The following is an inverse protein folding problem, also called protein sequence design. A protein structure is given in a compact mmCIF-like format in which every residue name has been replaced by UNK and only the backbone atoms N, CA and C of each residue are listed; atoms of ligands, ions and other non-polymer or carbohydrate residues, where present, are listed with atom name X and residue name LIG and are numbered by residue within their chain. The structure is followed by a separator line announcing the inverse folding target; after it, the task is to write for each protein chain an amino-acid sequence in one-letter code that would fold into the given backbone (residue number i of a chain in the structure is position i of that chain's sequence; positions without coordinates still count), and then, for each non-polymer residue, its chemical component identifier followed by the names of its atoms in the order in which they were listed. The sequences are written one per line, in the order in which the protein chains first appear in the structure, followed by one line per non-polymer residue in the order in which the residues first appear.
data_IF_517866562627
#
_entry.id   IF_517866562627
#
_cell.length_a   1.000
_cell.length_b   1.000
_cell.length_c   1.000
_cell.angle_alpha   90.00
_cell.angle_beta   90.00
_cell.angle_gamma   90.00
#
_symmetry.space_group_name_H-M   'P 1'
#
loop_
_entity.id
_entity.type
_entity.pdbx_description
1 polymer ?
#
# COMPACT_ATOMS: atom_id res chain seq x y z
N UNK A 1 -13.34 -10.83 -17.96
CA UNK A 1 -13.01 -11.43 -16.81
C UNK A 1 -11.50 -12.36 -17.14
N UNK A 2 -11.15 -12.38 -18.56
CA UNK A 2 -9.19 -12.82 -18.43
C UNK A 2 -8.41 -12.14 -17.95
N UNK A 3 -8.76 -10.70 -17.37
CA UNK A 3 -7.51 -10.12 -16.86
C UNK A 3 -6.76 -10.29 -15.49
N UNK A 4 -8.60 -10.54 -14.83
CA UNK A 4 -8.34 -10.68 -13.33
C UNK A 4 -7.54 -11.98 -12.48
N UNK A 5 -7.82 -13.06 -13.80
CA UNK A 5 -7.08 -14.14 -13.83
C UNK A 5 -5.62 -14.29 -14.16
N UNK A 6 -5.27 -13.27 -14.31
CA UNK A 6 -3.64 -13.21 -14.74
C UNK A 6 -3.08 -12.77 -13.83
N UNK A 7 -3.64 -11.67 -13.14
CA UNK A 7 -3.32 -11.20 -11.78
C UNK A 7 -3.17 -11.57 -10.67
N UNK A 8 -4.42 -12.52 -11.06
CA UNK A 8 -4.40 -13.57 -9.62
C UNK A 8 -3.35 -14.54 -9.30
N UNK A 9 -2.79 -15.59 -10.95
CA UNK A 9 -1.81 -15.86 -11.49
C UNK A 9 -0.53 -15.16 -10.94
N UNK A 10 0.02 -14.25 -10.92
CA UNK A 10 1.22 -13.90 -11.08
C UNK A 10 1.15 -13.83 -9.25
N UNK A 11 0.10 -13.27 -8.47
CA UNK A 11 -0.18 -12.43 -7.11
C UNK A 11 0.50 -14.49 -6.07
N UNK A 12 -0.20 -14.89 -6.89
CA UNK A 12 -0.49 -16.66 -6.67
C UNK A 12 1.30 -17.37 -6.67
N UNK A 13 1.81 -16.77 -7.77
CA UNK A 13 3.22 -17.27 -8.37
C UNK A 13 4.39 -16.58 -7.66
N UNK A 14 3.88 -15.22 -7.36
CA UNK A 14 4.81 -14.79 -6.48
C UNK A 14 5.08 -14.98 -5.06
N UNK A 15 3.60 -15.50 -4.31
CA UNK A 15 3.53 -16.00 -2.94
C UNK A 15 4.33 -17.39 -2.79
N UNK A 16 4.17 -18.22 -3.50
CA UNK A 16 4.89 -19.49 -3.46
C UNK A 16 6.21 -19.39 -3.42
N UNK A 17 6.65 -18.38 -4.78
CA UNK A 17 8.37 -18.12 -4.52
C UNK A 17 8.82 -17.18 -3.08
N UNK A 18 7.86 -16.82 -2.73
CA UNK A 18 8.23 -16.37 -1.22
C UNK A 18 8.48 -16.85 -0.28
N UNK A 19 6.90 -18.07 -0.36
CA UNK A 19 7.25 -18.84 0.51
C UNK A 19 8.47 -20.24 0.63
N UNK A 20 8.88 -20.36 -0.64
CA UNK A 20 9.44 -21.54 -0.88
C UNK A 20 10.91 -21.00 -0.46
N UNK A 21 11.42 -19.38 -1.00
CA UNK A 21 12.44 -18.76 -0.26
C UNK A 21 12.70 -18.66 1.30
N UNK A 22 11.78 -18.66 1.74
CA UNK A 22 11.79 -18.45 3.42
C UNK A 22 12.14 -19.60 4.03
N UNK A 23 11.00 -20.78 3.44
CA UNK A 23 11.18 -22.04 3.84
C UNK A 23 13.12 -22.45 3.96
N UNK A 24 13.36 -21.73 2.72
CA UNK A 24 14.81 -22.09 2.49
C UNK A 24 15.93 -21.25 3.26
N UNK A 25 15.03 -20.12 4.20
CA UNK A 25 16.32 -19.19 4.84
C UNK A 25 16.84 -17.85 4.11
N UNK A 26 16.04 -17.94 2.66
CA UNK A 26 16.70 -16.90 1.91
C UNK A 26 15.92 -15.67 2.18
N UNK A 27 16.45 -14.48 2.05
CA UNK A 27 15.59 -13.17 2.15
C UNK A 27 14.30 -12.93 1.02
N UNK A 28 13.73 -12.74 1.69
CA UNK A 28 11.92 -12.29 0.86
C UNK A 28 11.88 -11.04 0.64
N UNK A 29 12.96 -10.47 1.12
CA UNK A 29 12.79 -8.32 0.80
C UNK A 29 12.67 -8.25 -0.73
N UNK A 30 13.47 -8.57 -1.04
CA UNK A 30 13.10 -8.23 -2.77
C UNK A 30 11.65 -8.67 -3.35
N UNK A 31 11.49 -9.92 -2.74
CA UNK A 31 9.88 -10.11 -3.70
C UNK A 31 8.81 -9.08 -3.21
N UNK A 32 8.95 -9.22 -2.01
CA UNK A 32 7.87 -8.57 -1.14
C UNK A 32 8.02 -7.54 -2.11
N UNK A 33 8.75 -6.11 -2.25
CA UNK A 33 8.86 -5.11 -2.88
C UNK A 33 8.88 -5.20 -4.39
N UNK A 34 8.95 -6.17 -5.02
CA UNK A 34 8.55 -6.06 -5.99
C UNK A 34 7.01 -6.41 -6.62
N UNK A 35 5.85 -7.17 -6.03
CA UNK A 35 4.73 -7.25 -5.14
C UNK A 35 4.33 -6.15 -5.14
N UNK A 36 4.77 -5.06 -4.22
CA UNK A 36 4.27 -3.91 -3.67
C UNK A 36 4.62 -2.75 -4.67
N UNK A 37 5.49 -2.60 -5.71
CA UNK A 37 5.87 -1.45 -6.60
C UNK A 37 5.11 -1.98 -7.83
N UNK A 38 4.56 -2.53 -8.18
CA UNK A 38 3.31 -3.26 -8.87
C UNK A 38 2.01 -2.90 -8.08
N UNK A 39 1.55 -4.00 -7.10
CA UNK A 39 0.18 -3.70 -6.54
C UNK A 39 -0.38 -2.16 -6.05
N UNK A 40 0.55 -1.49 -5.43
CA UNK A 40 0.45 0.07 -5.15
C UNK A 40 0.19 0.94 -5.86
N UNK A 41 0.33 1.43 -6.90
CA UNK A 41 0.30 2.39 -7.91
C UNK A 41 -0.50 1.76 -8.78
N UNK A 42 -1.34 0.48 -8.69
CA UNK A 42 -2.47 0.30 -9.69
C UNK A 42 -3.90 0.50 -8.14
N UNK A 43 -3.19 0.16 -7.12
CA UNK A 43 -4.48 1.06 -6.18
C UNK A 43 -4.49 2.66 -6.19
N UNK A 44 -3.90 3.48 -6.14
CA UNK A 44 -3.68 4.72 -6.49
C UNK A 44 -4.66 5.02 -8.37
N UNK A 45 -4.22 4.26 -8.83
CA UNK A 45 -4.92 4.43 -10.20
C UNK A 45 -6.55 4.33 -9.66
N UNK A 46 -6.64 2.75 -8.65
CA UNK A 46 -8.34 2.83 -8.88
C UNK A 46 -8.51 4.18 -7.78
N UNK A 47 -8.13 4.74 -6.68
CA UNK A 47 -8.64 6.47 -6.17
C UNK A 47 -9.02 7.00 -7.43
N UNK A 48 -8.43 7.47 -8.69
CA UNK A 48 -8.22 8.39 -9.40
C UNK A 48 -10.02 8.10 -10.66
N UNK A 49 -10.11 6.68 -10.47
CA UNK A 49 -10.99 5.85 -11.42
C UNK A 49 -12.35 5.95 -10.52
N UNK A 50 -12.53 5.73 -8.97
CA UNK A 50 -13.76 6.37 -8.19
C UNK A 50 -14.40 7.76 -8.32
N UNK A 51 -13.23 8.88 -8.54
CA UNK A 51 -13.18 9.81 -8.68
C UNK A 51 -13.43 10.44 -10.06
N UNK A 52 -13.21 9.77 -10.57
CA UNK A 52 -12.67 10.38 -12.12
C UNK A 52 -14.13 11.08 -12.71
N UNK A 53 -15.71 10.22 -12.58
CA UNK A 53 -16.98 11.38 -12.62
C UNK A 53 -17.19 12.54 -11.68
N UNK A 54 -16.29 12.36 -10.69
CA UNK A 54 -16.81 13.80 -9.61
C UNK A 54 -16.07 14.94 -10.29
N UNK A 55 -14.59 14.59 -11.27
CA UNK A 55 -13.88 15.71 -11.51
C UNK A 55 -12.74 15.74 -11.67
N UNK A 56 -11.99 14.36 -11.06
CA UNK A 56 -10.60 14.16 -10.73
C UNK A 56 -9.60 13.91 -12.08
N UNK A 57 -8.51 14.78 -12.04
CA UNK A 57 -7.71 14.82 -13.20
C UNK A 57 -6.37 13.46 -13.23
N UNK A 58 -5.77 13.44 -14.18
CA UNK A 58 -4.85 12.43 -14.46
C UNK A 58 -3.73 12.91 -13.61
N UNK A 59 -3.89 14.26 -13.19
CA UNK A 59 -2.57 14.60 -12.37
C UNK A 59 -2.55 14.18 -10.75
N UNK A 60 -4.10 14.15 -10.14
CA UNK A 60 -3.73 13.72 -9.25
C UNK A 60 -3.45 11.98 -9.00
N UNK A 61 -3.56 11.37 -10.17
CA UNK A 61 -3.48 10.08 -10.20
C UNK A 61 -1.84 9.99 -10.49
N UNK A 62 -1.05 10.85 -11.38
CA UNK A 62 0.34 10.67 -11.19
C UNK A 62 1.09 11.31 -10.16
N UNK A 63 0.39 12.13 -9.12
CA UNK A 63 0.72 12.69 -8.24
C UNK A 63 0.71 11.51 -6.71
N UNK A 64 -0.45 10.44 -7.24
CA UNK A 64 -0.53 9.39 -6.18
C UNK A 64 0.67 8.06 -6.64
N UNK A 65 0.63 8.06 -7.85
CA UNK A 65 1.59 7.31 -7.97
C UNK A 65 3.23 7.48 -7.83
N UNK A 66 3.29 8.91 -8.26
CA UNK A 66 4.79 9.56 -8.29
C UNK A 66 5.16 9.61 -6.53
N UNK A 67 4.31 9.75 -5.29
CA UNK A 67 4.23 9.46 -4.34
C UNK A 67 4.55 7.86 -3.68
N UNK A 68 3.48 6.99 -3.74
CA UNK A 68 4.01 5.69 -3.54
C UNK A 68 5.02 4.89 -3.93
N UNK A 69 5.48 5.37 -5.34
CA UNK A 69 6.53 4.75 -5.77
C UNK A 69 8.07 5.32 -5.41
N UNK A 70 8.32 6.81 -4.69
CA UNK A 70 9.39 7.52 -3.86
C UNK A 70 9.46 6.64 -3.19
N UNK A 71 7.97 6.34 -1.95
CA UNK A 71 7.53 5.87 -0.85
C UNK A 71 8.28 4.00 -1.03
N UNK A 72 7.98 3.41 -1.77
CA UNK A 72 8.46 2.31 -1.78
C UNK A 72 9.71 2.08 -2.68
N UNK A 73 10.41 2.67 -3.25
CA UNK A 73 11.87 2.98 -3.64
C UNK A 73 13.22 2.90 -2.90
N UNK A 74 12.15 4.40 -1.82
CA UNK A 74 13.05 4.48 -0.57
C UNK A 74 12.96 3.34 0.48
N UNK A 75 11.75 3.14 0.88
CA UNK A 75 11.40 1.81 1.72
C UNK A 75 12.68 0.91 1.28
N UNK A 76 13.02 0.22 0.27
CA UNK A 76 13.59 -0.78 -0.54
C UNK A 76 14.85 -0.30 0.11
N UNK A 77 15.67 0.93 -0.84
CA UNK A 77 16.99 1.20 -0.72
C UNK A 77 17.42 1.69 1.41
N UNK A 78 16.12 1.95 1.68
CA UNK A 78 16.76 1.85 3.22
C UNK A 78 16.79 0.09 4.13
N UNK A 79 15.85 -0.89 3.88
CA UNK A 79 15.92 -2.37 4.55
C UNK A 79 16.85 -2.57 3.54
N UNK A 80 17.63 -2.55 2.28
CA UNK A 80 18.34 -3.52 1.82
C UNK A 80 19.77 -2.82 1.98
N UNK A 81 20.04 -1.50 2.39
CA UNK A 81 21.35 -0.66 2.47
C UNK A 81 21.90 -0.28 3.71
N UNK A 82 23.04 0.60 3.73
CA UNK A 82 23.89 1.18 4.86
C UNK A 82 22.93 2.11 6.45
N UNK A 83 21.82 2.83 5.21
CA UNK A 83 21.18 3.96 5.91
C UNK A 83 19.52 3.34 5.85
N UNK A 84 18.95 2.84 6.91
CA UNK A 84 17.60 2.55 6.65
C UNK A 84 16.61 3.82 7.68
N UNK A 85 17.44 4.41 8.72
CA UNK A 85 16.48 5.26 9.62
C UNK A 85 16.80 6.71 8.04
N UNK A 86 17.50 7.14 7.22
CA UNK A 86 17.43 8.15 6.32
C UNK A 86 16.63 7.85 5.04
N UNK A 87 16.51 6.52 4.68
CA UNK A 87 15.57 6.42 3.61
C UNK A 87 14.29 5.92 4.32
N UNK A 88 14.12 5.53 5.46
CA UNK A 88 12.84 5.01 6.14
C UNK A 88 12.17 6.31 6.50
N UNK A 89 13.19 7.18 6.85
CA UNK A 89 12.16 8.31 7.03
C UNK A 89 11.59 9.04 5.69
N UNK A 90 12.54 9.17 4.29
CA UNK A 90 12.16 9.71 3.02
C UNK A 90 11.01 8.50 2.86
N UNK A 91 10.67 7.74 2.68
CA UNK A 91 9.50 7.17 2.71
C UNK A 91 8.59 7.47 3.70
N UNK A 92 8.65 7.48 5.28
CA UNK A 92 7.41 7.72 5.77
C UNK A 92 6.91 8.96 5.42
N UNK A 93 7.63 10.14 5.15
CA UNK A 93 7.14 11.43 4.90
C UNK A 93 6.48 11.07 3.28
N UNK A 94 6.59 10.37 2.28
CA UNK A 94 6.11 10.15 1.32
C UNK A 94 4.52 9.78 1.52
N UNK A 95 4.82 8.60 2.35
CA UNK A 95 3.13 8.18 2.69
C UNK A 95 2.92 8.97 3.60
N UNK A 96 3.20 10.38 4.57
CA UNK A 96 2.16 10.89 5.39
C UNK A 96 1.53 12.09 4.56
N UNK A 97 2.57 12.11 3.20
CA UNK A 97 2.09 13.31 2.47
C UNK A 97 0.83 13.10 1.63
N UNK A 98 1.02 11.82 0.90
CA UNK A 98 0.04 11.06 0.41
C UNK A 98 -1.25 10.82 1.19
N UNK A 99 -0.80 10.63 2.68
CA UNK A 99 -2.18 10.36 3.48
C UNK A 99 -3.04 11.98 3.53
N UNK A 100 -1.76 12.70 3.80
CA UNK A 100 -2.48 14.55 3.97
C UNK A 100 -3.53 14.61 2.36
N UNK A 101 -2.70 13.96 1.24
CA UNK A 101 -3.33 14.38 0.09
C UNK A 101 -4.59 13.97 0.00
N UNK A 102 -5.35 12.87 0.53
CA UNK A 102 -6.09 11.84 0.37
C UNK A 102 -7.40 12.50 1.40
N UNK A 103 -7.18 12.52 2.84
CA UNK A 103 -7.80 13.25 3.78
C UNK A 103 -8.13 14.80 3.42
N UNK A 104 -7.03 15.56 3.34
CA UNK A 104 -7.69 16.84 3.67
C UNK A 104 -7.34 17.57 2.11
N UNK A 105 -7.14 16.80 0.79
CA UNK A 105 -6.54 17.55 -0.48
C UNK A 105 -7.76 17.62 -1.52
N UNK A 106 -7.65 17.84 -2.63
CA UNK A 106 -9.13 18.02 -3.67
C UNK A 106 -9.64 16.77 -3.82
N UNK A 107 -9.10 15.24 -3.14
CA UNK A 107 -9.69 14.19 -3.53
C UNK A 107 -10.89 13.95 -2.47
N UNK A 108 -11.18 14.60 -1.54
CA UNK A 108 -11.66 14.70 -0.77
C UNK A 108 -12.98 15.38 -0.73
N UNK A 109 -12.47 16.96 -1.47
CA UNK A 109 -13.58 17.74 -1.98
C UNK A 109 -14.59 16.70 -3.24
N UNK A 110 -14.11 15.67 -3.82
CA UNK A 110 -14.45 15.49 -5.09
C UNK A 110 -15.41 14.41 -4.62
N UNK A 111 -15.07 13.65 -3.37
CA UNK A 111 -15.68 12.56 -2.70
C UNK A 111 -16.49 13.17 -2.14
N UNK A 112 -16.83 14.09 -1.65
CA UNK A 112 -17.66 14.56 -0.86
C UNK A 112 -18.64 15.75 -2.12
N UNK A 113 -18.29 16.12 -3.09
CA UNK A 113 -19.46 16.55 -4.11
C UNK A 113 -20.30 15.06 -4.71
N UNK A 114 -19.29 13.94 -4.93
CA UNK A 114 -19.86 13.34 -5.70
C UNK A 114 -21.25 12.44 -4.53
N UNK A 115 -20.75 12.09 -3.62
CA UNK A 115 -21.72 11.82 -1.55
C UNK A 115 -21.99 10.20 -2.49
N UNK A 116 -23.39 9.68 -1.62
CA UNK A 116 -23.83 8.36 -1.87
C UNK A 116 -22.33 7.26 -1.81
N UNK A 117 -22.82 6.30 -2.62
CA UNK A 117 -21.61 5.23 -2.62
C UNK A 117 -20.42 5.24 -2.95
N UNK A 118 -20.62 6.73 -3.50
CA UNK A 118 -18.85 7.21 -4.06
C UNK A 118 -17.68 7.46 -3.23
N UNK A 119 -18.56 8.49 -1.84
CA UNK A 119 -18.34 8.83 -0.51
C UNK A 119 -17.75 8.18 0.43
N UNK A 120 -18.87 7.03 0.39
CA UNK A 120 -18.58 5.73 1.40
C UNK A 120 -17.55 5.04 1.09
N UNK A 121 -17.09 4.82 -0.43
CA UNK A 121 -16.20 3.87 -0.81
C UNK A 121 -14.85 4.57 -0.72
N UNK A 122 -14.63 5.79 -0.65
CA UNK A 122 -13.57 6.92 -0.57
C UNK A 122 -13.10 6.66 0.38
N UNK A 123 -13.77 6.92 1.66
CA UNK A 123 -13.79 7.41 2.97
C UNK A 123 -13.41 5.64 3.76
N UNK A 124 -13.79 4.61 3.19
CA UNK A 124 -13.22 3.16 3.38
C UNK A 124 -12.13 3.02 2.72
N UNK A 125 -11.54 3.32 1.53
CA UNK A 125 -10.12 3.33 1.03
C UNK A 125 -9.18 4.36 1.91
N UNK A 126 -9.86 5.44 2.12
CA UNK A 126 -8.56 6.05 2.82
C UNK A 126 -8.45 5.40 4.10
N UNK A 127 -9.38 4.75 4.95
CA UNK A 127 -9.25 4.00 6.06
C UNK A 127 -7.95 2.87 5.91
N UNK A 128 -8.05 2.07 5.17
CA UNK A 128 -7.45 0.88 4.79
C UNK A 128 -6.05 1.76 4.24
N UNK A 129 -5.75 3.11 3.84
CA UNK A 129 -4.70 3.82 3.76
C UNK A 129 -3.88 3.98 4.74
N UNK A 130 -4.88 4.49 5.91
CA UNK A 130 -4.00 6.03 6.98
C UNK A 130 -4.25 4.38 8.06
N UNK A 131 -4.69 3.33 8.25
CA UNK A 131 -4.81 2.25 9.51
C UNK A 131 -4.38 0.99 8.60
N UNK A 132 -4.65 0.23 7.89
CA UNK A 132 -3.84 -0.72 6.55
C UNK A 132 -2.74 -0.42 6.39
N UNK A 133 -2.27 0.16 5.71
CA UNK A 133 -0.81 0.70 5.12
C UNK A 133 0.38 1.01 6.58
N UNK A 134 -0.17 1.62 8.03
CA UNK A 134 1.03 2.39 9.00
C UNK A 134 1.18 0.88 9.37
N UNK A 135 0.93 -0.65 9.13
CA UNK A 135 1.61 -1.54 9.31
C UNK A 135 3.27 -1.73 8.64
N UNK A 136 3.09 -1.16 7.82
CA UNK A 136 4.81 -1.15 6.59
C UNK A 136 5.97 -0.32 7.01
N UNK A 137 5.38 0.65 7.73
CA UNK A 137 6.46 2.19 8.16
C UNK A 137 6.62 1.44 9.45
N UNK A 138 5.43 1.12 10.55
CA UNK A 138 5.66 0.44 11.77
C UNK A 138 6.80 -0.70 11.54
N UNK A 139 6.47 -1.26 10.76
CA UNK A 139 7.18 -2.96 10.62
C UNK A 139 8.80 -2.74 10.44
N UNK A 140 8.81 -1.96 9.17
CA UNK A 140 9.96 -1.12 9.14
C UNK A 140 10.80 -0.83 10.07
N UNK A 141 10.18 0.03 11.05
CA UNK A 141 11.08 0.62 12.32
C UNK A 141 11.49 -0.39 13.08
N UNK A 142 10.23 -1.45 13.17
CA UNK A 142 10.26 -2.44 14.48
C UNK A 142 12.02 -3.30 13.99
N UNK A 143 11.75 -3.79 12.24
CA UNK A 143 12.92 -4.56 12.08
C UNK A 143 13.92 -3.67 11.77
N UNK A 144 14.20 -2.52 12.22
CA UNK A 144 15.68 -1.82 12.08
C UNK A 144 16.48 -1.61 13.16
N UNK A 145 17.57 -1.97 13.38
CA UNK A 145 17.97 -1.73 14.33
C UNK A 145 18.45 -0.19 15.00
N UNK A 146 18.51 -0.13 16.41
CA UNK A 146 18.68 1.26 16.78
C UNK A 146 17.50 2.41 16.73
N UNK A 147 16.34 1.67 16.27
CA UNK A 147 15.37 2.99 15.66
C UNK A 147 14.41 3.18 16.83
N UNK A 148 13.89 2.14 17.30
CA UNK A 148 12.83 1.67 18.52
C UNK A 148 13.46 1.11 19.41
N UNK A 149 14.36 0.56 19.88
CA UNK A 149 14.75 -0.65 20.83
C UNK A 149 13.96 -0.74 22.01
N UNK A 150 12.70 -0.27 22.21
CA UNK A 150 11.20 -0.31 22.91
C UNK A 150 10.50 -1.88 22.67
N UNK A 151 10.58 -1.21 21.36
CA UNK A 151 9.61 -2.77 20.70
C UNK A 151 10.12 -3.63 20.00
N UNK A 152 11.74 -3.97 20.47
CA UNK A 152 12.33 -4.89 20.19
C UNK A 152 11.65 -6.48 21.22
N UNK A 153 10.76 -6.03 21.95
CA UNK A 153 10.37 -7.00 22.81
C UNK A 153 9.12 -7.62 22.82
N UNK A 154 8.64 -7.27 21.70
CA UNK A 154 7.54 -7.61 20.74
C UNK A 154 8.02 -9.02 19.91
N UNK A 155 8.00 -10.24 20.17
CA UNK A 155 8.56 -11.35 19.03
C UNK A 155 7.56 -11.71 17.98
N UNK A 156 7.62 -10.72 17.02
CA UNK A 156 6.54 -10.73 15.85
C UNK A 156 7.45 -11.25 14.32
N UNK A 157 6.81 -12.08 14.01
CA UNK A 157 7.98 -12.57 13.01
C UNK A 157 6.99 -11.45 11.86
N UNK A 158 7.80 -10.52 11.30
CA UNK A 158 7.72 -9.67 10.83
C UNK A 158 6.82 -10.01 8.67
N UNK A 159 7.58 -11.16 8.23
CA UNK A 159 7.04 -11.79 7.08
C UNK A 159 5.51 -11.58 7.54
N UNK A 160 5.43 -12.67 8.12
CA UNK A 160 3.78 -13.31 8.89
C UNK A 160 3.31 -11.91 9.04
N UNK A 161 3.39 -10.63 9.71
CA UNK A 161 2.61 -9.48 10.30
C UNK A 161 2.25 -9.20 8.52
N UNK A 162 3.44 -9.03 7.63
CA UNK A 162 2.88 -8.25 6.53
C UNK A 162 2.57 -8.89 5.37
N UNK A 163 2.45 -10.34 5.45
CA UNK A 163 1.47 -11.09 4.45
C UNK A 163 -0.11 -11.15 4.66
N UNK A 164 -0.24 -11.18 6.39
CA UNK A 164 -1.39 -10.43 6.89
C UNK A 164 -2.40 -9.62 6.72
N UNK A 165 -0.89 -8.56 6.95
CA UNK A 165 -1.56 -7.16 6.32
C UNK A 165 -1.66 -7.21 4.89
N UNK A 166 -0.97 -7.53 4.08
CA UNK A 166 -1.12 -7.45 2.04
C UNK A 166 -2.39 -8.40 1.98
N UNK A 167 -2.59 -9.62 2.76
CA UNK A 167 -4.24 -10.22 2.50
C UNK A 167 -5.49 -9.21 2.87
N UNK A 168 -4.96 -9.09 4.08
CA UNK A 168 -6.27 -7.76 4.56
C UNK A 168 -6.55 -6.61 3.98
N UNK A 169 -4.97 -6.12 3.40
CA UNK A 169 -5.50 -4.74 2.71
C UNK A 169 -5.66 -5.06 1.31
N UNK A 170 -5.58 -6.03 0.27
CA UNK A 170 -5.62 -6.07 -1.12
C UNK A 170 -6.98 -6.61 -1.06
N UNK A 171 -7.34 -7.36 -0.68
CA UNK A 171 -8.57 -8.10 -0.72
C UNK A 171 -9.50 -7.17 0.40
N UNK A 172 -9.84 -6.09 1.36
CA UNK A 172 -10.47 -5.50 1.90
C UNK A 172 -10.62 -4.08 0.71
N UNK A 173 -8.97 -3.99 0.18
CA UNK A 173 -9.63 -2.47 -0.65
C UNK A 173 -10.44 -3.13 -1.86
N UNK A 174 -10.05 -4.68 -2.87
CA UNK A 174 -10.81 -4.66 -3.44
C UNK A 174 -12.19 -4.90 -3.70
N UNK A 175 -12.39 -5.52 -2.60
CA UNK A 175 -13.94 -5.76 -2.01
C UNK A 175 -14.87 -4.44 -2.33
N UNK A 176 -13.90 -3.26 -1.44
CA UNK A 176 -14.60 -2.00 -1.53
C UNK A 176 -15.06 -1.73 -2.87
N UNK A 177 -13.75 -1.85 -3.83
CA UNK A 177 -14.10 -1.06 -5.72
C UNK A 177 -14.99 -2.00 -5.75
N UNK A 178 -15.43 -3.31 -5.58
CA UNK A 178 -16.14 -4.03 -6.32
C UNK A 178 -17.36 -3.40 -5.73
N UNK A 179 -17.95 -3.68 -4.57
CA UNK A 179 -19.26 -3.35 -3.91
C UNK A 179 -19.72 -1.85 -4.55
N UNK A 180 -18.81 -1.43 -5.10
CA UNK A 180 -18.70 0.23 -5.69
C UNK A 180 -19.05 0.19 -6.73
N UNK A 181 -19.28 -0.91 -7.81
CA UNK A 181 -19.36 -1.38 -9.35
C UNK A 181 -19.88 -1.85 -9.41
N UNK A 182 -20.79 -2.76 -8.63
CA UNK A 182 -21.76 -3.31 -8.43
C UNK A 182 -23.24 -2.79 -8.19
N UNK A 183 -23.02 -1.70 -6.77
CA UNK A 183 -24.55 -0.62 -6.47
C UNK A 183 -24.90 0.10 -7.47
N UNK A 184 -24.22 -0.23 -8.58
CA UNK A 184 -24.60 0.57 -9.34
C UNK A 184 -26.24 0.56 -10.32
#
# INVERSE_FOLDING_TARGET
SVRLVGSEMCIRDSYYYMRDANVSGADVTFFRYVDWILTVPLMCVEFYLILAKAGATKKLMWQLIGLSTVMLVAGYIGETGDSPVLYGTISGIAYFVMVGMLWLGSPKALAEKAGGSVLEAYNALCWFILVGWSIYPIGYMIGTDGWYDFVDAIPLDMDVVYNIGDAINKIGFGLVIYNLAVSK
#
